data_IF_479726759838
#
_entry.id   IF_479726759838
#
_cell.length_a   1.000
_cell.length_b   1.000
_cell.length_c   1.000
_cell.angle_alpha   90.00
_cell.angle_beta   90.00
_cell.angle_gamma   90.00
#
_symmetry.space_group_name_H-M   'P 1'
#
loop_
_entity.id
_entity.type
_entity.pdbx_description
1 polymer ?
#
# COMPACT_ATOMS: atom_id res chain seq x y z
N UNK A 1 36.42 9.39 -17.78
CA UNK A 1 36.21 10.53 -17.24
C UNK A 1 34.64 9.76 -16.40
N UNK A 2 35.23 9.78 -14.65
CA UNK A 2 34.14 9.41 -13.84
C UNK A 2 33.57 10.67 -13.36
N UNK A 3 32.31 10.82 -13.37
CA UNK A 3 31.30 11.76 -12.64
C UNK A 3 30.80 11.29 -11.50
N UNK A 4 31.60 11.52 -10.78
CA UNK A 4 31.14 11.34 -9.33
C UNK A 4 30.07 11.39 -8.59
N UNK A 5 28.86 12.61 -8.97
CA UNK A 5 27.82 13.18 -8.64
C UNK A 5 27.09 13.83 -10.29
N UNK A 6 25.81 12.90 -11.05
CA UNK A 6 25.72 13.43 -11.95
C UNK A 6 24.23 14.08 -11.73
N UNK A 7 23.86 14.19 -10.43
CA UNK A 7 22.67 15.08 -9.71
C UNK A 7 23.17 16.50 -9.64
N UNK A 8 24.38 16.57 -8.91
CA UNK A 8 25.22 17.67 -8.98
C UNK A 8 24.99 18.56 -9.73
N UNK A 9 25.53 17.77 -10.96
CA UNK A 9 26.16 18.41 -12.56
C UNK A 9 25.18 18.63 -13.19
N UNK A 10 23.93 18.29 -13.57
CA UNK A 10 23.15 18.15 -14.32
C UNK A 10 22.45 19.25 -13.60
N UNK A 11 21.67 18.95 -12.31
CA UNK A 11 19.99 19.38 -12.11
C UNK A 11 19.56 18.43 -11.97
N UNK A 12 19.35 17.40 -12.40
CA UNK A 12 18.38 16.75 -12.62
C UNK A 12 18.57 15.50 -11.95
N UNK A 13 17.57 14.52 -10.84
CA UNK A 13 17.32 13.34 -10.60
C UNK A 13 16.97 11.93 -11.89
N UNK A 14 17.18 11.25 -11.48
CA UNK A 14 17.08 10.32 -12.70
C UNK A 14 16.00 9.26 -11.92
N UNK A 15 14.99 9.03 -12.54
CA UNK A 15 13.88 8.09 -11.76
C UNK A 15 14.87 6.46 -11.29
N UNK A 16 14.88 6.11 -10.10
CA UNK A 16 15.69 4.68 -9.68
C UNK A 16 14.81 3.47 -9.96
N UNK A 17 13.97 3.50 -10.75
CA UNK A 17 13.00 2.56 -11.11
C UNK A 17 13.43 2.44 -12.53
N UNK A 18 13.35 2.97 -13.43
CA UNK A 18 13.52 2.63 -14.72
C UNK A 18 14.85 3.70 -15.64
N UNK A 19 15.25 4.83 -14.84
CA UNK A 19 16.93 5.13 -15.12
C UNK A 19 16.90 5.76 -16.53
N UNK A 20 15.24 5.91 -16.86
CA UNK A 20 15.12 6.59 -18.34
C UNK A 20 14.41 7.96 -18.23
N UNK A 21 14.11 8.38 -17.09
CA UNK A 21 13.46 9.83 -17.32
C UNK A 21 13.98 10.82 -16.09
N UNK A 22 14.66 11.97 -16.22
CA UNK A 22 14.75 12.35 -15.61
C UNK A 22 13.92 13.91 -15.06
N UNK A 23 14.27 14.35 -13.79
CA UNK A 23 13.91 15.35 -13.13
C UNK A 23 14.45 16.20 -12.56
N UNK A 24 14.01 17.79 -12.60
CA UNK A 24 15.34 18.82 -12.19
C UNK A 24 14.95 18.48 -10.02
N UNK A 25 16.02 18.52 -9.85
CA UNK A 25 16.28 18.89 -8.43
C UNK A 25 15.40 20.26 -8.51
N UNK A 26 14.48 20.43 -7.27
CA UNK A 26 13.88 21.27 -6.47
C UNK A 26 12.49 21.27 -7.74
N UNK A 27 12.20 20.73 -8.39
CA UNK A 27 10.98 20.44 -8.74
C UNK A 27 9.49 20.48 -7.86
N UNK A 28 8.77 21.35 -7.95
CA UNK A 28 7.83 21.46 -7.12
C UNK A 28 6.80 20.26 -7.39
N UNK A 29 6.77 19.83 -8.21
CA UNK A 29 6.23 18.35 -8.93
C UNK A 29 6.18 16.95 -8.57
N UNK A 30 7.52 16.70 -8.54
CA UNK A 30 7.97 15.42 -7.65
C UNK A 30 7.89 15.50 -6.13
N UNK A 31 6.81 15.65 -5.32
CA UNK A 31 7.25 15.53 -4.13
C UNK A 31 6.87 14.04 -3.95
N UNK A 32 7.07 13.47 -2.94
CA UNK A 32 7.09 12.04 -2.00
C UNK A 32 5.90 11.84 -2.10
N UNK A 33 4.93 10.72 -1.82
CA UNK A 33 4.17 10.70 -1.70
C UNK A 33 3.12 11.49 -0.63
N UNK A 34 2.21 12.59 -0.43
CA UNK A 34 2.06 13.44 0.23
C UNK A 34 0.65 13.03 0.92
N UNK A 35 -0.12 11.74 0.05
CA UNK A 35 -1.01 11.40 0.73
C UNK A 35 -1.30 9.83 0.24
N UNK A 36 -1.83 9.18 1.43
CA UNK A 36 -1.35 8.04 1.56
C UNK A 36 -2.19 7.28 2.37
N UNK A 37 -2.72 5.43 2.52
CA UNK A 37 -3.47 5.16 3.57
C UNK A 37 -2.25 4.23 4.32
N UNK A 38 -2.61 4.11 5.66
CA UNK A 38 -1.60 2.88 6.23
C UNK A 38 -2.87 2.43 7.14
N UNK A 39 -2.32 0.62 7.64
CA UNK A 39 -3.23 -0.34 8.29
C UNK A 39 -2.32 -0.96 9.03
N UNK A 40 -3.21 -1.38 9.80
CA UNK A 40 -2.79 -2.49 10.63
C UNK A 40 -4.05 -3.56 11.21
N UNK A 41 -3.71 -4.84 10.87
CA UNK A 41 -4.19 -6.12 11.42
C UNK A 41 -3.95 -6.76 12.43
N UNK A 42 -4.84 -6.76 13.56
CA UNK A 42 -4.85 -7.61 15.08
C UNK A 42 -5.04 -9.06 14.38
N UNK A 43 -4.64 -9.98 14.76
CA UNK A 43 -4.74 -11.13 14.60
C UNK A 43 -4.54 -12.06 16.02
N UNK A 44 -5.26 -13.30 16.07
CA UNK A 44 -5.54 -14.09 16.88
C UNK A 44 -4.63 -15.43 16.73
N UNK A 45 -4.05 -16.42 17.11
CA UNK A 45 -3.92 -17.84 16.94
C UNK A 45 -5.02 -18.13 17.06
N UNK A 46 -5.30 -19.10 15.83
CA UNK A 46 -6.10 -20.69 16.43
C UNK A 46 -5.31 -21.91 16.09
N UNK A 47 -5.50 -22.63 16.87
CA UNK A 47 -4.70 -24.13 17.00
C UNK A 47 -5.52 -25.06 15.98
N UNK A 48 -4.73 -25.55 15.46
CA UNK A 48 -5.26 -26.50 13.88
C UNK A 48 -4.48 -28.16 14.50
N UNK A 49 -3.30 -27.63 14.27
CA UNK A 49 -2.45 -29.08 14.45
C UNK A 49 -2.69 -30.42 13.46
N UNK A 50 -2.52 -29.26 12.41
CA UNK A 50 -2.87 -29.79 10.96
C UNK A 50 -1.49 -30.78 10.06
N UNK A 51 -1.46 -32.09 10.12
CA UNK A 51 -0.27 -32.30 9.10
C UNK A 51 -0.48 -32.90 7.68
N UNK A 52 0.97 -32.81 7.08
CA UNK A 52 1.03 -32.11 5.79
C UNK A 52 1.87 -33.15 5.25
N UNK A 53 1.83 -34.80 4.64
CA UNK A 53 2.37 -35.82 4.58
C UNK A 53 3.40 -36.11 6.47
N UNK A 54 4.28 -36.73 6.13
CA UNK A 54 4.88 -37.35 6.84
C UNK A 54 5.79 -36.55 7.73
N UNK A 55 6.32 -34.83 7.17
CA UNK A 55 7.41 -34.39 7.82
C UNK A 55 6.75 -32.85 8.07
N UNK A 56 5.78 -32.50 8.02
CA UNK A 56 4.98 -31.37 7.38
C UNK A 56 3.97 -31.13 8.65
N UNK A 57 4.28 -29.91 9.14
CA UNK A 57 2.54 -29.54 10.48
C UNK A 57 2.37 -28.42 10.25
N UNK A 58 1.13 -27.78 10.35
CA UNK A 58 0.50 -26.55 10.98
C UNK A 58 0.32 -26.59 12.47
N UNK A 59 0.70 -26.29 13.24
CA UNK A 59 0.50 -26.18 14.72
C UNK A 59 -0.82 -25.25 14.82
N UNK A 60 -0.84 -24.17 13.94
CA UNK A 60 -1.53 -22.96 14.55
C UNK A 60 -2.21 -21.88 13.05
N UNK A 61 -3.09 -21.44 12.89
CA UNK A 61 -3.13 -20.35 12.19
C UNK A 61 -3.93 -19.25 12.39
N UNK A 62 -3.21 -17.92 12.16
CA UNK A 62 -3.59 -16.50 12.04
C UNK A 62 -5.05 -16.18 11.22
N UNK A 63 -5.91 -15.77 12.60
CA UNK A 63 -7.06 -15.08 12.33
C UNK A 63 -7.18 -13.79 12.91
N UNK A 64 -7.77 -13.20 11.13
CA UNK A 64 -7.47 -11.51 11.77
C UNK A 64 -9.44 -11.35 12.50
N UNK A 65 -8.69 -10.30 13.78
CA UNK A 65 -9.76 -9.74 14.53
C UNK A 65 -10.23 -8.46 14.35
N UNK A 66 -9.16 -7.31 14.04
CA UNK A 66 -9.55 -6.46 13.73
C UNK A 66 -8.55 -5.31 12.92
N UNK A 67 -9.28 -4.84 11.79
CA UNK A 67 -8.10 -4.08 11.10
C UNK A 67 -9.00 -2.64 10.93
N UNK A 68 -7.59 -1.84 11.21
CA UNK A 68 -7.97 -0.60 11.80
C UNK A 68 -7.25 0.41 10.54
N UNK A 69 -7.34 1.35 10.04
CA UNK A 69 -6.52 2.33 8.77
C UNK A 69 -6.74 3.59 9.25
N UNK A 70 -5.53 4.35 9.17
CA UNK A 70 -5.63 5.99 8.59
C UNK A 70 -5.21 6.65 7.34
N UNK A 71 -6.15 7.38 6.50
CA UNK A 71 -5.70 7.56 5.72
C UNK A 71 -5.50 9.53 5.82
N UNK A 72 -4.54 9.58 4.95
CA UNK A 72 -3.85 11.32 4.99
C UNK A 72 -4.42 11.30 3.55
N UNK A 73 -5.04 12.61 3.42
CA UNK A 73 -5.56 13.55 2.74
C UNK A 73 -5.51 14.70 2.36
N UNK A 74 -5.08 15.64 1.47
CA UNK A 74 -5.42 17.28 1.07
C UNK A 74 -6.20 17.70 2.01
N UNK A 75 -7.33 17.25 2.45
CA UNK A 75 -8.46 17.59 3.38
C UNK A 75 -8.31 17.74 4.71
N UNK A 76 -7.84 16.18 5.04
CA UNK A 76 -7.26 16.15 6.74
C UNK A 76 -6.75 14.95 6.26
N UNK A 77 -6.63 14.28 8.11
CA UNK A 77 -6.71 12.87 8.57
C UNK A 77 -7.76 12.32 9.14
N UNK A 78 -7.74 11.04 8.67
CA UNK A 78 -9.05 10.54 9.65
C UNK A 78 -8.62 8.84 9.56
N UNK A 79 -9.42 8.51 10.35
CA UNK A 79 -9.20 6.46 10.42
C UNK A 79 -10.44 5.78 10.48
N UNK A 80 -10.39 4.52 10.52
CA UNK A 80 -11.45 3.83 10.30
C UNK A 80 -11.10 2.26 11.12
N UNK A 81 -11.95 1.86 11.02
CA UNK A 81 -11.45 0.09 11.84
C UNK A 81 -12.73 -0.10 11.47
N UNK A 82 -12.23 -2.04 11.02
CA UNK A 82 -13.64 -2.87 11.30
C UNK A 82 -13.16 -4.12 11.83
N UNK A 83 -13.79 -5.01 13.11
CA UNK A 83 -13.72 -6.08 13.74
C UNK A 83 -14.51 -7.19 13.62
N UNK A 84 -14.26 -8.52 13.90
CA UNK A 84 -14.80 -9.49 14.07
C UNK A 84 -16.36 -9.54 14.17
N UNK A 85 -16.62 -8.60 14.91
CA UNK A 85 -18.56 -8.56 15.21
C UNK A 85 -19.16 -8.02 14.03
N UNK A 86 -18.51 -7.48 12.65
CA UNK A 86 -18.99 -6.64 12.00
C UNK A 86 -19.01 -8.00 10.62
N UNK A 87 -20.29 -8.40 10.63
CA UNK A 87 -20.27 -9.36 9.51
C UNK A 87 -19.37 -9.10 7.66
N UNK A 88 -18.51 -10.07 7.42
CA UNK A 88 -17.61 -9.42 6.24
C UNK A 88 -16.45 -8.60 6.74
N UNK A 89 -16.34 -8.28 7.68
CA UNK A 89 -15.62 -6.90 8.53
C UNK A 89 -14.52 -6.52 7.67
N UNK A 90 -13.82 -7.49 6.82
CA UNK A 90 -12.73 -7.73 5.87
C UNK A 90 -13.05 -7.27 4.50
N UNK A 91 -13.93 -7.82 4.26
CA UNK A 91 -14.94 -7.29 2.63
C UNK A 91 -15.12 -5.98 2.63
N UNK A 92 -15.85 -5.60 3.86
CA UNK A 92 -16.33 -4.20 3.92
C UNK A 92 -14.89 -3.45 4.09
N UNK A 93 -13.80 -3.47 5.46
CA UNK A 93 -12.89 -2.78 5.08
C UNK A 93 -12.17 -2.80 3.90
N UNK A 94 -12.00 -3.89 3.09
CA UNK A 94 -11.83 -3.72 1.32
C UNK A 94 -12.28 -2.90 0.65
N UNK A 95 -14.03 -2.72 0.21
CA UNK A 95 -14.76 -1.74 -0.33
C UNK A 95 -14.31 -0.52 0.32
N UNK A 96 -14.17 -0.27 1.33
CA UNK A 96 -14.11 1.55 2.36
C UNK A 96 -12.77 1.96 2.08
N UNK A 97 -11.44 0.72 1.96
CA UNK A 97 -10.15 1.10 1.34
C UNK A 97 -10.00 1.22 0.09
N UNK A 98 -10.69 0.86 -1.22
CA UNK A 98 -10.63 1.23 -2.38
C UNK A 98 -11.46 2.26 -2.89
N UNK A 99 -12.37 2.73 -2.32
CA UNK A 99 -12.95 4.27 -1.94
C UNK A 99 -11.70 5.36 -1.96
N UNK A 100 -11.57 5.23 -0.87
CA UNK A 100 -10.49 5.70 -0.28
C UNK A 100 -8.96 6.32 -0.71
N UNK A 101 -8.97 4.82 -1.18
CA UNK A 101 -7.78 5.00 -2.53
C UNK A 101 -7.94 5.98 -3.80
N UNK A 102 -8.99 5.79 -4.49
CA UNK A 102 -9.27 6.48 -5.36
C UNK A 102 -8.92 8.09 -4.64
N UNK A 103 -9.68 8.52 -3.87
CA UNK A 103 -9.50 10.02 -3.59
C UNK A 103 -7.64 10.27 -2.82
N UNK A 104 -7.31 9.13 -2.22
CA UNK A 104 -6.05 9.44 -2.21
C UNK A 104 -4.92 9.66 -3.56
N UNK A 105 -5.73 8.82 -4.70
CA UNK A 105 -5.08 9.03 -5.78
C UNK A 105 -5.26 10.28 -6.67
N UNK A 106 -6.60 10.84 -6.33
CA UNK A 106 -6.81 12.48 -6.77
C UNK A 106 -6.08 13.41 -6.41
N UNK A 107 -6.11 13.20 -5.27
CA UNK A 107 -4.98 14.32 -4.34
C UNK A 107 -3.60 14.07 -4.34
N UNK A 108 -3.04 13.07 -5.07
CA UNK A 108 -1.61 12.91 -5.57
C UNK A 108 -1.63 13.56 -6.84
N UNK A 109 -2.62 13.71 -7.50
CA UNK A 109 -2.19 14.41 -9.08
C UNK A 109 -0.99 15.49 -8.80
N UNK A 110 -0.50 15.00 -9.94
CA UNK A 110 0.06 16.81 -10.41
C UNK A 110 -0.51 18.11 -10.33
N UNK A 111 -0.63 19.15 -10.09
CA UNK A 111 -1.09 20.98 -10.09
C UNK A 111 -1.07 20.55 -11.53
N UNK A 112 0.05 20.89 -12.08
CA UNK A 112 0.25 20.70 -13.51
C UNK A 112 -0.66 19.88 -14.20
N UNK A 113 -1.45 19.71 -15.26
CA UNK A 113 -1.94 18.94 -15.78
C UNK A 113 -1.81 18.61 -16.98
N UNK A 114 -0.89 19.53 -17.80
CA UNK A 114 0.39 19.30 -18.68
C UNK A 114 1.44 18.58 -18.27
N UNK A 115 2.17 17.48 -16.99
CA UNK A 115 2.76 17.14 -16.36
C UNK A 115 2.26 15.64 -16.62
N UNK A 116 2.21 14.96 -17.79
CA UNK A 116 1.68 13.24 -17.10
C UNK A 116 2.15 12.87 -16.34
N UNK A 117 1.20 12.23 -15.24
CA UNK A 117 1.73 11.53 -14.27
C UNK A 117 2.38 9.99 -14.66
N UNK A 118 3.86 9.42 -15.13
CA UNK A 118 3.89 8.52 -15.89
C UNK A 118 4.18 7.33 -14.89
N UNK A 119 4.07 7.24 -13.33
CA UNK A 119 4.30 6.26 -12.52
C UNK A 119 3.15 6.08 -11.75
N UNK A 120 2.59 4.80 -11.16
CA UNK A 120 1.65 4.52 -9.79
C UNK A 120 2.06 5.27 -8.56
N UNK A 121 1.64 5.99 -8.26
CA UNK A 121 1.27 6.43 -6.70
C UNK A 121 1.38 5.41 -5.78
N UNK A 122 2.15 4.94 -4.90
CA UNK A 122 1.90 3.92 -4.32
C UNK A 122 0.43 4.80 -3.28
N UNK A 123 -0.73 4.42 -3.54
CA UNK A 123 -1.33 4.62 -2.76
C UNK A 123 -1.74 3.90 -0.85
N UNK A 124 -1.31 3.31 -0.89
CA UNK A 124 -1.52 2.51 0.70
C UNK A 124 0.10 2.13 0.91
N UNK A 125 0.61 2.38 1.72
CA UNK A 125 1.45 2.52 2.32
C UNK A 125 1.76 1.56 3.34
N UNK A 126 2.95 0.51 2.93
CA UNK A 126 3.19 -0.78 3.73
C UNK A 126 3.21 -0.49 5.33
N UNK A 127 2.43 -1.42 5.87
CA UNK A 127 2.58 -1.52 7.39
C UNK A 127 4.16 -2.28 7.70
N UNK A 128 4.29 -1.83 8.78
CA UNK A 128 5.76 -2.71 8.86
C UNK A 128 5.74 -4.55 9.34
N UNK A 129 4.64 -4.93 9.49
CA UNK A 129 4.65 -6.53 9.43
C UNK A 129 4.21 -7.16 7.99
N UNK A 130 5.49 -7.98 7.06
CA UNK A 130 5.25 -8.59 5.83
C UNK A 130 3.94 -9.85 6.61
N UNK A 131 3.75 -9.81 6.96
CA UNK A 131 2.53 -10.84 7.84
C UNK A 131 1.15 -10.43 7.43
N UNK A 132 0.65 -8.92 7.93
CA UNK A 132 -0.72 -8.82 7.04
C UNK A 132 -1.13 -8.69 5.94
N UNK A 133 0.15 -8.43 4.58
CA UNK A 133 -0.23 -8.86 3.57
C UNK A 133 -0.61 -10.07 3.62
N UNK A 134 -0.62 -11.27 3.86
CA UNK A 134 -0.54 -12.69 3.79
C UNK A 134 -1.92 -12.88 4.00
N UNK A 135 -2.98 -12.06 5.21
CA UNK A 135 -4.06 -12.53 5.08
C UNK A 135 -4.79 -11.86 4.29
N UNK A 136 -4.51 -10.54 3.75
CA UNK A 136 -5.07 -9.53 2.50
C UNK A 136 -4.96 -10.40 1.50
N UNK A 137 -4.09 -10.78 0.85
CA UNK A 137 -3.39 -11.85 -0.12
C UNK A 137 -4.59 -13.06 -0.19
N UNK A 138 -4.68 -14.08 0.67
CA UNK A 138 -5.96 -14.95 0.81
C UNK A 138 -7.25 -14.45 -0.02
N UNK A 139 -7.79 -13.44 0.89
CA UNK A 139 -9.02 -12.98 0.21
C UNK A 139 -9.35 -11.74 -1.16
N UNK A 140 -7.79 -10.86 -1.39
CA UNK A 140 -7.72 -10.85 -2.80
C UNK A 140 -8.08 -11.95 -3.88
N UNK A 141 -7.22 -13.21 -3.57
CA UNK A 141 -7.04 -14.59 -4.72
C UNK A 141 -8.64 -15.19 -4.29
N UNK A 142 -9.50 -14.90 -3.66
CA UNK A 142 -10.76 -15.39 -3.54
C UNK A 142 -11.83 -14.60 -3.99
N UNK A 143 -11.68 -13.16 -4.47
CA UNK A 143 -12.83 -12.81 -5.04
C UNK A 143 -12.52 -12.01 -6.66
N UNK A 144 -13.08 -11.85 -6.91
CA UNK A 144 -13.07 -11.05 -8.48
C UNK A 144 -11.90 -9.68 -8.50
N UNK A 145 -11.21 -9.58 -7.76
CA UNK A 145 -9.95 -8.39 -7.87
C UNK A 145 -8.81 -8.81 -8.53
N UNK A 146 -8.46 -8.23 -9.51
CA UNK A 146 -7.75 -9.24 -9.66
C UNK A 146 -6.32 -8.27 -9.62
N UNK A 147 -5.55 -8.88 -9.26
CA UNK A 147 -3.96 -7.89 -8.85
C UNK A 147 -3.70 -7.75 -10.46
N UNK A 148 -3.38 -6.90 -11.29
CA UNK A 148 -2.55 -6.96 -12.44
C UNK A 148 -0.92 -6.62 -12.49
#
# INVERSE_FOLDING_TARGET
MYISDVEALTGFRYCNICHRQAFRIGDKNLQPTRYYITYDIETLEKKINEKFGDSSQVTATLIPYVIASTVKLASGIHSFYYDIRTEDFLDKWLEYLFEEAKQVKKDNKCIDETIPQYFEVPVIGFNSAKFDASVLFKKLKSKDWTIS
#
